data_IF_720637181490
#
_entry.id   IF_720637181490
#
_cell.length_a   1.000
_cell.length_b   1.000
_cell.length_c   1.000
_cell.angle_alpha   90.00
_cell.angle_beta   90.00
_cell.angle_gamma   90.00
#
_symmetry.space_group_name_H-M   'P 1'
#
loop_
_entity.id
_entity.type
_entity.pdbx_description
1 polymer ?
#
# COMPACT_ATOMS: atom_id res chain seq x y z
N UNK A 1 23.59 1.52 5.73
CA UNK A 1 22.42 0.19 5.46
C UNK A 1 22.07 0.73 4.42
N UNK A 2 21.47 1.79 3.52
CA UNK A 2 21.39 1.31 2.24
C UNK A 2 21.75 0.08 1.34
N UNK A 3 23.01 0.45 1.27
CA UNK A 3 24.01 -0.91 0.37
C UNK A 3 23.89 -2.34 1.20
N UNK A 4 23.44 -2.29 2.00
CA UNK A 4 23.78 -3.78 2.61
C UNK A 4 22.09 -4.17 2.60
N UNK A 5 20.62 -3.30 2.60
CA UNK A 5 19.86 -3.48 1.78
C UNK A 5 19.29 -4.05 0.69
N UNK A 6 20.19 -3.28 -0.38
CA UNK A 6 19.96 -3.54 -1.96
C UNK A 6 20.77 -4.84 -2.31
N UNK A 7 21.85 -4.97 -1.46
CA UNK A 7 22.78 -6.31 -1.57
C UNK A 7 22.08 -7.07 -0.87
N UNK A 8 20.99 -7.55 0.16
CA UNK A 8 20.15 -8.51 0.83
C UNK A 8 18.76 -8.76 -0.23
N UNK A 9 18.34 -7.44 -0.97
CA UNK A 9 17.52 -8.10 -1.93
C UNK A 9 18.05 -8.53 -2.79
N UNK A 10 18.96 -8.13 -3.54
CA UNK A 10 19.93 -8.85 -4.65
C UNK A 10 19.80 -10.10 -4.50
N UNK A 11 20.76 -10.30 -3.28
CA UNK A 11 21.59 -11.79 -2.95
C UNK A 11 19.83 -12.61 -2.27
N UNK A 12 19.09 -12.21 -2.03
CA UNK A 12 17.55 -13.03 -2.19
C UNK A 12 16.68 -13.14 -3.25
N UNK A 13 17.06 -12.19 -4.12
CA UNK A 13 16.19 -12.94 -5.57
C UNK A 13 16.77 -13.76 -5.96
N UNK A 14 18.45 -13.52 -6.17
CA UNK A 14 19.67 -14.69 -6.80
C UNK A 14 19.29 -15.93 -5.96
N UNK A 15 19.89 -16.00 -4.92
CA UNK A 15 19.34 -17.34 -4.09
C UNK A 15 17.93 -18.24 -4.48
N UNK A 16 16.46 -17.54 -4.69
CA UNK A 16 15.64 -17.97 -5.13
C UNK A 16 15.60 -18.62 -6.53
N UNK A 17 16.31 -18.14 -7.34
CA UNK A 17 16.78 -18.30 -8.24
C UNK A 17 17.44 -19.84 -8.48
N UNK A 18 17.81 -19.73 -7.68
CA UNK A 18 18.70 -21.36 -7.52
C UNK A 18 17.95 -22.68 -7.18
N UNK A 19 16.89 -22.50 -7.08
CA UNK A 19 15.87 -23.31 -7.21
C UNK A 19 15.60 -23.68 -8.47
N UNK A 20 15.62 -25.01 -8.77
CA UNK A 20 15.87 -25.73 -10.08
C UNK A 20 14.01 -24.99 -10.33
N UNK A 21 13.91 -25.24 -11.50
CA UNK A 21 12.64 -24.60 -12.51
C UNK A 21 11.56 -26.15 -12.49
N UNK A 22 11.78 -27.25 -12.39
CA UNK A 22 11.73 -28.50 -12.38
C UNK A 22 10.80 -29.17 -10.91
N UNK A 23 11.43 -28.47 -9.98
CA UNK A 23 10.76 -28.41 -8.82
C UNK A 23 9.22 -27.59 -8.42
N UNK A 24 9.26 -26.49 -9.27
CA UNK A 24 8.78 -25.98 -9.10
C UNK A 24 6.90 -26.03 -10.39
N UNK A 25 7.66 -26.04 -11.62
CA UNK A 25 7.04 -26.67 -12.76
C UNK A 25 5.55 -27.00 -12.62
N UNK A 26 5.24 -27.96 -12.08
CA UNK A 26 4.18 -29.08 -12.16
C UNK A 26 3.44 -28.34 -11.59
N UNK A 27 3.56 -27.27 -10.43
CA UNK A 27 2.76 -26.63 -9.10
C UNK A 27 2.68 -25.54 -10.14
N UNK A 28 3.45 -24.42 -10.65
CA UNK A 28 2.96 -23.21 -11.10
C UNK A 28 1.92 -23.46 -12.47
N UNK A 29 2.52 -24.58 -13.41
CA UNK A 29 1.32 -25.44 -14.35
C UNK A 29 -0.53 -25.18 -13.88
N UNK A 30 -0.06 -26.13 -12.80
CA UNK A 30 -1.70 -26.23 -12.18
C UNK A 30 -1.93 -24.78 -11.67
N UNK A 31 -1.19 -24.19 -11.18
CA UNK A 31 -1.94 -22.38 -10.38
C UNK A 31 -2.12 -21.85 -11.75
N UNK A 32 -1.71 -21.74 -12.50
CA UNK A 32 -2.10 -21.48 -14.47
C UNK A 32 -3.20 -21.42 -14.67
N UNK A 33 -3.61 -22.75 -14.72
CA UNK A 33 -4.51 -23.87 -14.99
C UNK A 33 -6.14 -23.30 -14.26
N UNK A 34 -5.93 -23.14 -13.14
CA UNK A 34 -7.18 -22.73 -11.92
C UNK A 34 -7.26 -21.60 -12.36
N UNK A 35 -6.12 -20.54 -12.46
CA UNK A 35 -6.76 -19.14 -12.56
C UNK A 35 -7.34 -18.76 -14.32
N UNK A 36 -6.83 -19.40 -14.94
CA UNK A 36 -7.34 -19.11 -15.85
C UNK A 36 -8.87 -19.99 -16.48
N UNK A 37 -9.02 -21.05 -15.59
CA UNK A 37 -10.62 -21.24 -15.23
C UNK A 37 -11.54 -20.31 -14.55
N UNK A 38 -10.92 -19.30 -13.84
CA UNK A 38 -11.21 -18.19 -12.80
C UNK A 38 -11.58 -17.15 -13.64
N UNK A 39 -11.04 -16.67 -14.85
CA UNK A 39 -10.79 -15.91 -15.74
C UNK A 39 -9.84 -15.45 -15.37
N UNK A 40 -9.40 -13.61 -16.01
CA UNK A 40 -8.45 -12.96 -15.90
C UNK A 40 -8.82 -11.76 -14.58
N UNK A 41 -10.19 -11.40 -14.54
CA UNK A 41 -10.46 -10.46 -13.88
C UNK A 41 -12.01 -10.56 -13.25
N UNK A 42 -11.78 -12.02 -12.50
CA UNK A 42 -13.24 -12.14 -11.68
C UNK A 42 -13.67 -11.05 -10.92
N UNK A 43 -15.24 -10.83 -10.14
CA UNK A 43 -15.45 -10.40 -9.69
C UNK A 43 -16.37 -11.07 -8.92
N UNK A 44 -15.76 -10.52 -7.35
CA UNK A 44 -16.43 -11.63 -5.85
C UNK A 44 -17.76 -10.93 -5.44
N UNK A 45 -18.13 -9.65 -6.21
CA UNK A 45 -19.49 -9.31 -5.66
C UNK A 45 -19.90 -8.37 -6.94
N UNK A 46 -21.88 -8.95 -7.07
CA UNK A 46 -22.25 -7.85 -7.88
C UNK A 46 -21.40 -6.97 -8.85
N UNK A 47 -20.78 -7.04 -9.72
CA UNK A 47 -20.30 -6.00 -10.78
C UNK A 47 -19.69 -4.80 -10.19
N UNK A 48 -19.03 -5.26 -9.44
CA UNK A 48 -18.45 -3.91 -8.98
C UNK A 48 -16.78 -3.47 -9.02
N UNK A 49 -16.41 -2.95 -9.55
CA UNK A 49 -15.49 -2.69 -9.86
C UNK A 49 -13.74 -2.61 -8.83
N UNK A 50 -14.71 -2.13 -7.41
CA UNK A 50 -13.44 -2.08 -6.34
C UNK A 50 -13.91 -3.52 -6.14
N UNK A 51 -14.31 -4.72 -6.33
CA UNK A 51 -14.12 -6.49 -6.06
C UNK A 51 -13.53 -7.16 -7.05
N UNK A 52 -12.88 -6.33 -8.32
CA UNK A 52 -12.19 -7.05 -9.30
C UNK A 52 -10.87 -8.39 -8.69
N UNK A 53 -11.08 -9.10 -8.73
CA UNK A 53 -8.85 -9.77 -8.31
C UNK A 53 -8.54 -9.94 -9.96
N UNK A 54 -7.12 -9.40 -9.94
CA UNK A 54 -6.53 -9.24 -11.03
C UNK A 54 -5.46 -10.64 -11.08
N UNK A 55 -6.10 -11.78 -11.51
CA UNK A 55 -5.97 -12.74 -11.47
C UNK A 55 -4.80 -12.62 -13.17
N UNK A 56 -5.12 -11.72 -13.91
CA UNK A 56 -4.54 -11.62 -15.41
C UNK A 56 -2.94 -11.00 -14.64
N UNK A 57 -2.55 -9.86 -13.77
CA UNK A 57 -1.20 -9.83 -13.15
C UNK A 57 -0.78 -11.19 -11.96
N UNK A 58 -1.97 -11.86 -11.23
CA UNK A 58 -1.33 -12.95 -10.38
C UNK A 58 -1.02 -14.33 -11.36
N UNK A 59 -1.48 -14.65 -12.59
CA UNK A 59 -0.64 -15.45 -13.73
C UNK A 59 0.73 -15.13 -14.45
N UNK A 60 0.95 -13.62 -14.66
CA UNK A 60 2.19 -13.00 -15.16
C UNK A 60 3.31 -13.41 -13.84
N UNK A 61 2.86 -12.93 -12.93
CA UNK A 61 3.49 -13.15 -11.37
C UNK A 61 4.26 -14.83 -11.41
N UNK A 62 3.16 -15.78 -11.47
CA UNK A 62 3.38 -17.31 -11.93
C UNK A 62 4.27 -17.91 -12.84
N UNK A 63 4.05 -17.46 -14.03
CA UNK A 63 4.25 -17.35 -15.58
C UNK A 63 6.16 -16.74 -15.69
N UNK A 64 6.27 -15.92 -14.72
CA UNK A 64 7.47 -15.26 -14.31
C UNK A 64 8.66 -16.57 -13.58
N UNK A 65 7.86 -16.97 -12.58
CA UNK A 65 8.64 -18.08 -11.96
C UNK A 65 9.54 -19.38 -12.79
N UNK A 66 8.94 -19.84 -14.15
CA UNK A 66 9.44 -20.53 -14.94
C UNK A 66 10.15 -19.79 -16.11
N UNK A 67 9.33 -18.85 -16.42
CA UNK A 67 10.04 -18.10 -17.64
C UNK A 67 11.42 -18.08 -17.91
N UNK A 68 12.68 -17.92 -17.59
CA UNK A 68 14.12 -17.87 -17.56
C UNK A 68 14.51 -19.19 -17.88
N UNK A 69 14.00 -20.18 -18.08
CA UNK A 69 14.42 -21.30 -18.66
C UNK A 69 15.75 -21.68 -19.11
N UNK A 70 16.07 -20.28 -20.37
CA UNK A 70 16.80 -20.45 -21.36
C UNK A 70 18.81 -19.54 -20.39
N UNK A 71 18.27 -18.92 -19.24
CA UNK A 71 19.00 -18.32 -18.68
C UNK A 71 19.85 -19.53 -17.51
N UNK A 72 20.96 -19.92 -18.08
CA UNK A 72 21.77 -20.87 -17.16
C UNK A 72 22.73 -20.38 -15.50
N UNK A 73 22.51 -19.04 -15.31
CA UNK A 73 22.98 -18.03 -14.52
C UNK A 73 22.16 -17.44 -13.59
N UNK A 74 21.51 -17.82 -12.38
CA UNK A 74 20.82 -17.56 -11.61
C UNK A 74 20.72 -16.21 -11.24
N UNK A 75 21.63 -15.33 -11.20
CA UNK A 75 21.86 -13.69 -11.18
C UNK A 75 21.43 -13.24 -12.12
N UNK A 76 21.70 -13.08 -13.62
CA UNK A 76 20.71 -13.40 -14.86
C UNK A 76 19.12 -13.33 -14.62
N UNK A 77 18.71 -14.47 -14.54
CA UNK A 77 17.37 -15.14 -14.54
C UNK A 77 16.68 -14.38 -13.62
N UNK A 78 17.71 -13.97 -12.12
CA UNK A 78 16.65 -12.94 -10.90
C UNK A 78 16.37 -11.33 -11.63
N UNK A 79 17.32 -10.91 -12.69
CA UNK A 79 17.35 -10.01 -12.96
C UNK A 79 16.52 -9.29 -13.64
N UNK A 80 16.35 -10.24 -15.02
CA UNK A 80 15.34 -10.58 -16.00
C UNK A 80 14.41 -10.64 -16.02
N UNK A 81 13.67 -11.68 -15.07
CA UNK A 81 12.31 -11.63 -14.77
C UNK A 81 11.65 -11.75 -16.04
N UNK A 82 11.52 -12.99 -16.76
CA UNK A 82 10.38 -12.14 -17.71
C UNK A 82 10.27 -11.45 -19.01
N UNK A 83 11.78 -10.93 -19.19
CA UNK A 83 11.85 -10.03 -19.99
C UNK A 83 11.70 -8.28 -19.62
N UNK A 84 11.14 -8.40 -18.70
CA UNK A 84 10.58 -7.50 -17.24
C UNK A 84 11.48 -6.65 -16.05
N UNK A 85 12.74 -6.42 -16.49
CA UNK A 85 14.00 -6.28 -15.77
C UNK A 85 13.42 -4.62 -14.72
N UNK A 86 12.12 -3.69 -15.13
CA UNK A 86 12.18 -2.65 -14.63
C UNK A 86 11.73 -2.53 -13.13
N UNK A 87 11.36 -3.68 -12.59
CA UNK A 87 10.80 -3.75 -11.19
C UNK A 87 11.60 -5.14 -10.40
N UNK A 88 11.94 -5.01 -8.86
CA UNK A 88 12.50 -5.64 -8.30
C UNK A 88 11.95 -7.00 -8.26
N UNK A 89 10.50 -6.99 -8.31
CA UNK A 89 9.81 -8.79 -8.40
C UNK A 89 10.26 -9.60 -7.00
N UNK A 90 10.01 -8.64 -5.62
CA UNK A 90 10.72 -8.99 -4.66
C UNK A 90 9.79 -10.22 -3.99
N UNK A 91 8.09 -10.02 -4.48
CA UNK A 91 6.91 -10.98 -4.05
C UNK A 91 8.07 -12.71 -4.16
N UNK A 92 8.75 -12.86 -5.38
CA UNK A 92 9.74 -14.50 -5.82
C UNK A 92 10.08 -15.22 -4.47
N UNK A 93 10.49 -14.06 -3.50
CA UNK A 93 11.46 -14.51 -2.44
C UNK A 93 10.82 -15.56 -1.93
N UNK A 94 9.25 -15.05 -1.61
CA UNK A 94 8.66 -16.22 -0.86
C UNK A 94 7.47 -16.73 -2.13
N UNK A 95 7.20 -16.82 -2.77
CA UNK A 95 6.13 -17.40 -4.06
C UNK A 95 7.37 -18.19 -4.38
N UNK A 96 8.63 -18.46 -4.87
CA UNK A 96 9.41 -19.52 -5.61
C UNK A 96 9.64 -20.10 -4.83
N UNK A 97 9.92 -20.43 -3.53
CA UNK A 97 10.34 -21.60 -2.42
C UNK A 97 8.99 -22.01 -1.91
N UNK A 98 7.76 -21.50 -2.13
CA UNK A 98 6.28 -21.94 -1.66
C UNK A 98 5.94 -22.70 -2.63
N UNK A 99 6.21 -22.64 -3.81
CA UNK A 99 5.79 -23.10 -5.15
C UNK A 99 5.41 -24.78 -5.44
N UNK A 100 7.29 -24.55 -4.59
CA UNK A 100 8.24 -25.86 -4.66
C UNK A 100 6.92 -27.08 -4.08
N UNK A 101 5.69 -26.76 -3.33
CA UNK A 101 5.39 -27.91 -1.84
C UNK A 101 3.61 -27.09 -2.82
N UNK A 102 3.61 -26.07 -2.76
CA UNK A 102 1.70 -25.55 -2.57
C UNK A 102 1.58 -24.90 -4.19
N UNK A 103 0.35 -25.56 -4.29
CA UNK A 103 -0.43 -24.27 -5.68
C UNK A 103 -1.37 -23.26 -5.45
N UNK A 104 -1.75 -22.05 -6.29
CA UNK A 104 -2.20 -21.29 -5.96
C UNK A 104 -3.52 -21.03 -4.67
N UNK A 105 -3.92 -21.74 -4.51
CA UNK A 105 -5.27 -22.03 -4.09
C UNK A 105 -4.88 -22.16 -2.20
N UNK A 106 -3.99 -23.26 -2.23
CA UNK A 106 -3.29 -23.17 -0.84
C UNK A 106 -2.19 -22.20 0.04
N UNK A 107 -1.63 -20.99 -1.53
CA UNK A 107 -1.08 -19.88 -0.95
C UNK A 107 -2.11 -19.01 -0.77
N UNK A 108 -3.13 -18.81 -1.26
CA UNK A 108 -4.29 -17.88 -1.18
C UNK A 108 -4.69 -18.03 0.04
N UNK A 109 -4.80 -19.32 1.06
CA UNK A 109 -5.15 -19.61 2.12
C UNK A 109 -3.89 -18.64 3.03
N UNK A 110 -2.82 -19.32 2.67
CA UNK A 110 -2.18 -19.25 3.30
C UNK A 110 -1.71 -17.90 4.00
N UNK A 111 -1.89 -16.72 2.58
CA UNK A 111 -1.77 -15.61 2.14
C UNK A 111 -2.94 -15.26 3.60
N UNK A 112 -4.12 -15.08 2.56
CA UNK A 112 -5.24 -14.65 3.50
C UNK A 112 -5.12 -14.79 5.49
N UNK A 113 -4.47 -16.29 6.07
CA UNK A 113 -4.33 -16.17 6.98
C UNK A 113 -3.18 -15.46 8.04
N UNK A 114 -2.19 -15.44 6.99
CA UNK A 114 -1.17 -14.23 7.12
C UNK A 114 -1.62 -12.54 7.46
N UNK A 115 -2.19 -12.97 6.35
CA UNK A 115 -3.34 -11.14 6.39
C UNK A 115 -3.95 -10.87 7.19
N UNK A 116 -4.54 -11.77 8.02
CA UNK A 116 -5.62 -11.43 9.19
C UNK A 116 -4.49 -11.39 10.33
N UNK A 117 -3.37 -12.36 10.78
CA UNK A 117 -2.75 -12.43 11.60
C UNK A 117 -1.96 -11.16 11.77
N UNK A 118 -1.46 -10.71 10.78
CA UNK A 118 -0.85 -9.53 11.08
C UNK A 118 -1.75 -7.87 10.93
N UNK A 119 -2.89 -8.01 10.08
CA UNK A 119 -4.20 -7.11 10.37
C UNK A 119 -4.48 -6.98 12.07
N UNK A 120 -4.76 -7.80 12.85
CA UNK A 120 -5.51 -7.77 14.10
C UNK A 120 -4.25 -7.78 14.90
N UNK A 121 -3.16 -7.76 14.61
CA UNK A 121 -2.00 -7.93 15.39
C UNK A 121 -1.40 -6.25 15.38
N UNK A 122 -1.70 -5.49 14.09
CA UNK A 122 -1.64 -4.39 14.11
C UNK A 122 -1.98 -3.06 14.48
N UNK A 123 -3.81 -3.69 14.63
CA UNK A 123 -5.22 -3.22 15.03
C UNK A 123 -4.81 -3.31 16.74
N UNK A 124 -4.51 -4.36 17.10
CA UNK A 124 -4.05 -4.86 18.75
C UNK A 124 -3.23 -3.53 19.28
N UNK A 125 -2.05 -3.53 18.51
CA UNK A 125 -1.32 -2.48 18.84
C UNK A 125 -1.37 -0.82 18.84
N UNK A 126 -2.21 -1.05 17.80
CA UNK A 126 -2.81 0.62 17.87
C UNK A 126 -3.81 1.26 19.13
N UNK A 127 -4.92 -0.31 19.38
CA UNK A 127 -5.85 0.19 20.18
C UNK A 127 -4.68 0.44 21.93
N UNK A 128 -3.74 -0.24 21.67
CA UNK A 128 -2.73 0.05 23.23
C UNK A 128 -1.57 1.00 23.06
N UNK A 129 -1.48 1.56 22.06
CA UNK A 129 -0.17 2.17 21.66
C UNK A 129 -1.20 3.81 21.69
N UNK A 130 -2.31 3.69 21.52
CA UNK A 130 -3.39 5.21 21.04
C UNK A 130 -4.10 5.29 21.52
N UNK A 131 -5.84 4.74 20.72
CA UNK A 131 -6.79 4.49 21.53
C UNK A 131 -7.81 3.46 21.14
N UNK A 132 -8.69 2.77 21.78
CA UNK A 132 -9.22 1.89 20.50
C UNK A 132 -10.53 2.69 19.90
N UNK A 133 -10.57 3.82 19.62
CA UNK A 133 -11.42 4.39 18.96
C UNK A 133 -9.96 4.17 17.12
N UNK A 134 -9.25 4.61 17.61
CA UNK A 134 -8.40 4.60 16.38
C UNK A 134 -7.56 3.54 16.21
N UNK A 135 -8.10 2.35 16.66
CA UNK A 135 -8.11 0.69 15.85
C UNK A 135 -9.21 0.73 15.55
N UNK A 136 -9.91 0.81 15.49
CA UNK A 136 -11.44 0.86 15.40
C UNK A 136 -11.55 1.73 14.15
N UNK A 137 -11.16 2.85 13.88
CA UNK A 137 -11.40 3.72 12.77
C UNK A 137 -10.04 2.66 11.15
N UNK A 138 -9.08 2.16 11.70
CA UNK A 138 -8.54 1.12 11.57
C UNK A 138 -9.03 0.21 10.86
N UNK A 139 -9.18 -0.38 11.66
CA UNK A 139 -9.94 -1.68 11.21
C UNK A 139 -11.35 -1.48 9.94
N UNK A 140 -12.31 -0.08 10.20
CA UNK A 140 -13.25 0.21 9.08
C UNK A 140 -12.54 0.81 7.81
N UNK A 141 -11.22 1.03 8.49
CA UNK A 141 -10.82 1.56 6.97
C UNK A 141 -9.70 0.35 6.22
N UNK A 142 -9.25 -0.21 7.00
CA UNK A 142 -8.94 -1.40 5.89
C UNK A 142 -9.88 -2.36 5.18
N UNK A 143 -10.68 -2.49 6.30
CA UNK A 143 -12.21 -3.46 5.54
C UNK A 143 -12.56 -2.89 4.70
N UNK A 144 -12.52 -1.42 4.48
CA UNK A 144 -13.45 -0.42 3.03
C UNK A 144 -12.85 -0.77 2.04
N UNK A 145 -11.56 -1.49 1.45
CA UNK A 145 -10.44 -1.56 0.28
C UNK A 145 -11.18 -3.05 -0.01
N UNK A 146 -12.35 -3.86 0.25
CA UNK A 146 -12.63 -5.04 -0.24
C UNK A 146 -11.61 -5.51 -0.11
N UNK A 147 -11.76 -6.53 1.42
CA UNK A 147 -10.89 -7.55 2.18
C UNK A 147 -11.26 -9.08 1.01
N UNK A 148 -12.06 -9.23 0.01
CA UNK A 148 -11.80 -10.41 -0.48
C UNK A 148 -11.31 -10.61 -1.57
N UNK A 149 -11.54 -9.36 -2.24
CA UNK A 149 -10.54 -9.39 -3.26
C UNK A 149 -8.74 -9.37 -3.31
N UNK A 150 -8.87 -8.22 -1.69
CA UNK A 150 -7.14 -8.30 -1.27
C UNK A 150 -6.82 -9.45 -0.90
N UNK A 151 -7.28 -10.36 -0.61
CA UNK A 151 -6.76 -11.86 0.09
C UNK A 151 -6.89 -12.74 -0.72
N UNK A 152 -7.63 -12.81 -1.80
CA UNK A 152 -7.21 -13.44 -2.86
C UNK A 152 -6.29 -13.05 -4.16
N UNK A 153 -5.35 -11.83 -4.44
CA UNK A 153 -4.78 -11.90 -5.30
C UNK A 153 -3.67 -11.03 -4.45
N UNK A 154 -2.44 -12.05 -4.84
CA UNK A 154 -1.33 -11.73 -4.73
C UNK A 154 -0.69 -10.42 -4.93
N UNK A 155 -0.79 -9.94 -6.06
CA UNK A 155 -0.45 -8.33 -6.09
C UNK A 155 -1.58 -7.57 -5.00
N UNK A 156 -2.04 -8.04 -4.22
CA UNK A 156 -2.80 -6.79 -3.10
C UNK A 156 -2.28 -6.96 -2.39
N UNK A 157 -2.04 -8.42 -1.87
CA UNK A 157 -1.18 -8.44 -0.75
C UNK A 157 0.08 -7.80 -0.24
N UNK A 158 1.14 -7.71 -1.03
CA UNK A 158 2.22 -7.52 -1.13
C UNK A 158 2.46 -6.05 -0.60
N UNK A 159 1.86 -5.36 -0.67
CA UNK A 159 1.41 -3.50 -0.04
C UNK A 159 1.11 -3.70 1.10
N UNK A 160 0.09 -4.63 1.31
CA UNK A 160 -0.85 -4.56 2.75
C UNK A 160 0.00 -5.28 3.89
N UNK A 161 1.01 -6.19 3.59
CA UNK A 161 2.32 -7.55 4.49
C UNK A 161 3.15 -5.79 4.92
N UNK A 162 3.43 -5.21 3.68
CA UNK A 162 4.56 -3.74 4.15
C UNK A 162 3.78 -2.77 5.34
N UNK A 163 2.47 -2.44 5.28
CA UNK A 163 1.88 -1.81 5.68
C UNK A 163 1.39 -2.52 7.08
N UNK A 164 0.96 -3.65 7.18
CA UNK A 164 1.26 -3.87 8.48
C UNK A 164 2.42 -4.42 9.74
N UNK A 165 3.88 -4.69 8.43
CA UNK A 165 4.86 -4.76 9.29
C UNK A 165 5.35 -3.69 9.60
N UNK A 166 5.13 -2.54 9.05
CA UNK A 166 5.50 -1.34 9.32
C UNK A 166 4.89 -0.34 10.36
N UNK A 167 3.27 -0.54 10.73
CA UNK A 167 2.64 -0.30 11.84
C UNK A 167 3.25 -0.97 12.56
N UNK A 168 3.36 -2.51 12.67
CA UNK A 168 3.70 -3.31 14.03
C UNK A 168 5.09 -2.65 14.02
N UNK A 169 6.40 -2.45 13.77
CA UNK A 169 7.78 -2.43 13.86
C UNK A 169 7.54 -0.36 14.73
N UNK A 170 6.69 0.38 14.02
CA UNK A 170 6.69 1.13 14.52
C UNK A 170 6.01 1.46 15.88
N UNK A 171 5.02 0.92 15.92
CA UNK A 171 4.32 0.55 17.74
C UNK A 171 5.06 0.06 18.39
N UNK A 172 5.72 -0.85 18.31
CA UNK A 172 6.35 -2.45 19.16
C UNK A 172 7.78 -1.13 19.52
N UNK A 173 8.69 0.01 18.40
CA UNK A 173 9.23 0.22 18.75
C UNK A 173 9.13 2.09 19.98
N UNK A 174 7.93 1.98 19.79
CA UNK A 174 7.22 3.57 20.04
C UNK A 174 7.19 3.23 21.92
N UNK A 175 7.96 4.14 22.45
CA UNK A 175 8.20 4.40 23.47
C UNK A 175 9.29 3.67 24.50
N UNK A 176 9.71 2.91 23.84
CA UNK A 176 11.10 2.10 24.15
C UNK A 176 12.24 3.09 24.76
N UNK A 177 13.37 2.49 25.43
CA UNK A 177 14.47 3.09 25.48
C UNK A 177 15.31 3.32 24.68
N UNK A 178 15.21 2.83 23.55
CA UNK A 178 15.88 3.17 22.64
C UNK A 178 15.28 3.64 21.38
N UNK A 179 14.63 5.01 21.53
CA UNK A 179 14.22 5.78 20.18
C UNK A 179 14.72 5.14 18.93
N UNK A 180 13.24 5.26 18.35
CA UNK A 180 13.56 4.63 16.69
C UNK A 180 14.01 6.19 16.06
N UNK A 181 14.91 5.92 15.16
CA UNK A 181 14.99 6.67 14.40
C UNK A 181 14.09 7.22 13.03
N UNK A 182 13.35 7.74 13.11
CA UNK A 182 11.76 7.62 12.52
C UNK A 182 11.83 7.87 11.05
N UNK A 183 13.31 8.89 10.79
CA UNK A 183 13.18 9.10 9.22
C UNK A 183 14.22 7.76 8.43
N UNK A 184 15.05 7.18 9.27
CA UNK A 184 15.31 6.26 8.92
C UNK A 184 14.15 4.76 8.65
N UNK A 185 13.37 5.03 9.87
CA UNK A 185 12.41 3.88 9.36
C UNK A 185 11.18 3.95 7.99
N UNK A 186 11.07 5.30 8.14
CA UNK A 186 10.57 6.11 6.89
C UNK A 186 11.22 5.01 5.47
N UNK A 187 12.57 6.04 5.59
CA UNK A 187 13.21 5.35 4.43
C UNK A 187 13.38 4.09 4.12
N UNK A 188 13.70 3.09 5.26
CA UNK A 188 13.55 1.61 4.88
C UNK A 188 12.12 1.02 4.63
N UNK A 189 10.93 1.67 4.72
CA UNK A 189 9.62 1.33 4.92
C UNK A 189 9.36 1.64 3.42
N UNK A 190 10.02 2.87 3.09
CA UNK A 190 10.09 2.93 1.15
C UNK A 190 11.06 2.26 0.23
N UNK A 191 11.96 1.81 1.24
CA UNK A 191 12.91 0.26 0.37
C UNK A 191 12.14 -0.42 0.25
N UNK A 192 11.98 -1.04 0.96
CA UNK A 192 10.92 -2.69 1.31
C UNK A 192 9.34 -2.41 0.65
N UNK A 193 9.08 -1.32 0.47
CA UNK A 193 7.77 -1.36 -0.23
C UNK A 193 8.30 -1.19 -1.85
N UNK A 194 9.18 -0.83 -2.35
CA UNK A 194 9.63 -0.53 -3.77
C UNK A 194 10.38 -2.01 -4.25
N UNK A 195 10.52 -3.15 -3.10
CA UNK A 195 11.01 -3.82 -3.70
C UNK A 195 9.91 -5.46 -3.86
N UNK A 196 8.85 -4.98 -2.90
CA UNK A 196 7.58 -5.89 -3.14
C UNK A 196 6.40 -5.38 -3.82
N UNK A 197 6.46 -4.05 -4.70
CA UNK A 197 5.12 -3.48 -5.22
C UNK A 197 5.42 -3.65 -6.64
N UNK A 198 4.45 -3.30 -7.27
CA UNK A 198 4.40 -3.22 -8.73
C UNK A 198 3.67 -1.99 -9.11
N UNK A 199 3.42 -0.67 -8.50
CA UNK A 199 3.15 0.31 -8.15
C UNK A 199 1.54 0.07 -7.93
N UNK A 200 0.93 -0.81 -6.99
CA UNK A 200 -0.25 -0.69 -6.54
C UNK A 200 -0.65 0.12 -6.07
N UNK A 201 -1.05 0.47 -4.86
CA UNK A 201 -1.13 1.46 -4.08
C UNK A 201 0.01 2.21 -2.95
N UNK A 202 1.15 2.16 -3.24
CA UNK A 202 2.15 2.29 -2.15
C UNK A 202 2.28 3.45 -1.28
N UNK A 203 1.45 3.78 -1.63
CA UNK A 203 0.92 5.40 -0.64
C UNK A 203 0.78 4.97 0.89
N UNK A 204 -0.31 4.07 0.97
CA UNK A 204 -0.25 3.76 2.02
C UNK A 204 0.56 2.98 3.19
N UNK A 205 1.69 2.46 2.66
CA UNK A 205 3.08 2.43 3.78
C UNK A 205 3.09 3.76 4.05
N UNK A 206 3.24 4.70 3.98
CA UNK A 206 3.76 5.96 3.84
C UNK A 206 2.49 6.39 4.96
N UNK A 207 1.20 6.46 4.20
CA UNK A 207 0.22 7.64 5.01
C UNK A 207 -0.01 7.05 6.19
N UNK A 208 -0.90 5.92 6.94
CA UNK A 208 -0.81 5.48 7.64
C UNK A 208 -0.29 5.17 8.96
N UNK A 209 1.53 4.99 8.84
CA UNK A 209 2.13 4.46 9.79
C UNK A 209 2.35 6.37 9.99
N UNK A 210 2.59 7.44 8.96
CA UNK A 210 2.85 8.64 9.66
C UNK A 210 1.23 9.50 10.17
N UNK A 211 -0.30 9.14 9.66
CA UNK A 211 -0.90 9.65 10.47
C UNK A 211 -0.96 9.17 11.74
N UNK A 212 -0.66 7.98 11.83
CA UNK A 212 -0.67 7.49 13.68
C UNK A 212 0.28 7.95 14.40
N UNK A 213 1.96 8.74 14.01
CA UNK A 213 2.67 9.22 14.66
C UNK A 213 2.04 10.43 14.61
N UNK A 214 1.57 11.18 13.60
CA UNK A 214 1.24 12.86 13.85
C UNK A 214 0.56 12.98 15.18
N UNK A 215 -0.46 12.07 14.77
CA UNK A 215 -1.78 11.49 16.32
C UNK A 215 -1.39 11.49 17.88
N UNK A 216 0.12 10.93 17.64
CA UNK A 216 0.24 10.36 18.93
C UNK A 216 1.64 11.47 19.06
N UNK A 217 2.42 12.24 18.53
CA UNK A 217 2.99 13.62 19.06
C UNK A 217 1.91 14.58 19.30
N UNK A 218 0.81 14.65 18.72
CA UNK A 218 0.07 15.68 19.09
C UNK A 218 -0.77 15.54 20.17
N UNK A 219 -0.89 13.87 20.90
CA UNK A 219 -1.31 13.99 21.95
C UNK A 219 -0.47 14.44 23.74
N UNK A 220 0.90 13.56 22.85
CA UNK A 220 2.46 14.01 23.50
C UNK A 220 2.69 15.34 23.94
N UNK A 221 2.12 16.11 23.79
CA UNK A 221 2.50 17.58 23.19
C UNK A 221 3.64 18.18 23.03
N UNK A 222 4.19 17.10 22.22
CA UNK A 222 6.03 17.12 21.61
C UNK A 222 5.59 17.95 20.88
N UNK A 223 4.81 18.61 19.72
CA UNK A 223 5.12 19.25 18.96
C UNK A 223 4.22 20.29 18.47
N UNK A 224 4.25 21.28 18.43
CA UNK A 224 3.31 22.49 17.36
C UNK A 224 2.88 22.46 15.88
N UNK A 225 2.01 22.97 15.38
CA UNK A 225 1.98 23.24 13.99
C UNK A 225 2.65 23.10 13.00
N UNK A 226 3.92 24.47 13.28
CA UNK A 226 5.04 23.85 11.95
C UNK A 226 5.61 22.79 12.13
N UNK A 227 6.53 22.07 13.52
CA UNK A 227 7.07 21.16 14.08
C UNK A 227 6.42 19.86 13.64
N UNK A 228 5.59 19.64 13.24
CA UNK A 228 4.72 18.62 12.68
C UNK A 228 4.61 18.74 11.28
N UNK A 229 4.52 20.13 10.64
CA UNK A 229 4.41 19.61 9.31
C UNK A 229 6.11 19.26 8.83
N UNK A 230 7.00 20.05 9.73
CA UNK A 230 8.33 19.87 8.79
C UNK A 230 8.71 18.28 9.36
N UNK A 231 8.03 17.58 10.29
CA UNK A 231 8.55 16.15 10.56
C UNK A 231 7.58 15.13 9.66
N UNK A 232 6.35 15.43 9.13
CA UNK A 232 5.63 15.09 8.06
C UNK A 232 6.12 15.75 6.45
N UNK A 233 6.66 16.47 6.49
CA UNK A 233 7.46 16.57 5.20
C UNK A 233 8.64 15.59 5.41
N UNK A 234 9.89 15.59 6.23
CA UNK A 234 10.82 15.37 6.03
C UNK A 234 10.54 13.92 6.27
N UNK A 235 9.61 13.12 6.74
CA UNK A 235 9.24 11.42 6.80
C UNK A 235 8.42 11.54 5.23
N UNK A 236 8.43 12.08 4.46
CA UNK A 236 7.61 11.79 3.57
C UNK A 236 8.85 11.92 2.23
N UNK A 237 9.80 12.84 2.16
CA UNK A 237 10.82 13.02 2.16
C UNK A 237 11.66 11.43 1.70
N UNK A 238 11.64 11.14 3.54
CA UNK A 238 12.62 9.90 3.43
C UNK A 238 11.86 8.60 3.06
N UNK A 239 10.72 8.65 3.20
CA UNK A 239 9.77 7.40 2.56
C UNK A 239 9.93 7.39 0.72
N UNK A 240 10.00 8.69 0.44
CA UNK A 240 10.15 8.85 -1.28
C UNK A 240 11.51 8.41 -1.76
N UNK A 241 12.62 9.07 -1.18
CA UNK A 241 14.26 8.55 -1.21
C UNK A 241 14.26 6.76 -1.41
N UNK A 242 13.78 6.65 -0.23
CA UNK A 242 14.07 5.17 -0.17
C UNK A 242 13.17 4.45 -1.16
N UNK A 243 12.20 4.63 -1.31
CA UNK A 243 11.33 4.08 -2.53
C UNK A 243 11.78 4.13 -3.91
N UNK A 244 12.21 5.86 -4.13
CA UNK A 244 13.16 5.79 -5.56
C UNK A 244 14.59 5.69 -5.84
N UNK A 245 15.43 5.34 -4.89
CA UNK A 245 16.88 5.19 -4.98
C UNK A 245 16.77 3.48 -4.79
N UNK A 246 15.52 2.63 -4.37
CA UNK A 246 15.76 1.50 -4.68
C UNK A 246 15.50 0.83 -5.84
N UNK A 247 15.03 1.66 -6.37
CA UNK A 247 14.02 1.51 -8.45
C UNK A 247 15.61 1.93 -8.98
N UNK A 248 16.06 3.26 -8.61
CA UNK A 248 17.08 3.24 -9.04
C UNK A 248 18.35 2.45 -9.17
N UNK A 249 19.12 1.64 -8.15
CA UNK A 249 19.43 0.34 -7.75
C UNK A 249 19.25 -0.60 -8.65
N UNK A 250 17.91 -0.65 -8.31
CA UNK A 250 17.28 -2.46 -9.99
C UNK A 250 17.60 -1.62 -11.01
N UNK A 251 17.69 -0.62 -11.32
CA UNK A 251 17.74 -0.26 -13.14
C UNK A 251 19.77 -0.63 -13.11
N UNK A 252 20.28 0.20 -12.25
CA UNK A 252 21.97 0.27 -12.35
C UNK A 252 22.34 -1.65 -12.46
N UNK A 253 21.81 -2.00 -11.35
CA UNK A 253 22.18 -3.94 -11.57
C UNK A 253 21.72 -4.20 -12.47
N UNK A 254 20.57 -3.97 -13.35
CA UNK A 254 20.24 -4.14 -14.78
C UNK A 254 20.70 -3.63 -15.92
N UNK A 255 21.38 -2.61 -15.92
CA UNK A 255 22.36 -2.36 -16.64
C UNK A 255 23.61 -2.92 -16.56
N UNK A 256 24.15 -3.30 -15.59
CA UNK A 256 25.35 -4.07 -15.29
C UNK A 256 25.31 -5.33 -15.73
N UNK A 257 23.97 -6.06 -15.43
CA UNK A 257 24.16 -8.04 -15.65
C UNK A 257 23.65 -7.70 -16.98
N UNK A 258 22.65 -7.03 -17.69
CA UNK A 258 21.84 -7.03 -19.10
C UNK A 258 22.20 -6.51 -19.97
N UNK A 259 22.83 -5.33 -19.61
CA UNK A 259 23.53 -4.05 -20.47
C UNK A 259 22.63 -3.25 -20.63
N UNK A 260 23.25 -2.39 -21.18
CA UNK A 260 22.67 -0.52 -21.55
C UNK A 260 20.92 -0.23 -22.13
N UNK A 261 21.18 -1.49 -23.15
CA UNK A 261 19.51 -1.55 -23.83
C UNK A 261 18.38 -1.97 -23.14
N UNK A 262 18.51 -2.33 -21.86
CA UNK A 262 17.72 -2.36 -21.09
C UNK A 262 16.92 -0.97 -20.08
N UNK A 263 18.03 -0.08 -19.92
CA UNK A 263 17.92 1.18 -19.68
C UNK A 263 17.36 1.86 -20.36
N UNK A 264 17.45 2.36 -21.48
CA UNK A 264 16.65 2.89 -22.27
C UNK A 264 14.92 2.48 -22.71
N UNK A 265 14.71 1.12 -22.57
CA UNK A 265 13.64 0.62 -22.52
C UNK A 265 12.79 1.20 -21.38
N UNK A 266 13.57 0.97 -20.01
CA UNK A 266 13.03 1.47 -19.24
C UNK A 266 12.54 2.75 -19.20
N UNK A 267 13.04 3.94 -19.36
CA UNK A 267 12.84 5.27 -19.17
C UNK A 267 12.16 5.71 -20.76
N UNK A 268 11.89 4.73 -21.30
CA UNK A 268 10.65 5.07 -22.34
C UNK A 268 9.42 4.78 -21.95
N UNK A 269 8.99 3.59 -21.11
CA UNK A 269 8.10 2.98 -19.95
C UNK A 269 7.77 4.45 -19.18
N UNK A 270 8.96 5.02 -18.70
CA UNK A 270 8.53 5.95 -17.84
C UNK A 270 8.18 6.85 -18.40
N UNK A 271 8.47 7.65 -19.45
CA UNK A 271 8.16 8.77 -20.47
C UNK A 271 6.39 8.75 -20.56
N UNK A 272 6.12 7.00 -21.35
CA UNK A 272 4.72 6.99 -21.03
C UNK A 272 4.23 7.04 -20.22
N UNK A 273 4.10 6.48 -19.03
CA UNK A 273 3.57 6.60 -17.58
C UNK A 273 3.69 7.99 -17.39
N UNK A 274 4.18 8.71 -17.30
CA UNK A 274 4.16 10.29 -17.25
C UNK A 274 3.12 10.87 -18.14
N UNK A 275 3.48 10.58 -19.48
CA UNK A 275 3.12 11.56 -19.93
C UNK A 275 1.33 11.17 -21.26
N UNK A 276 1.16 9.73 -20.78
CA UNK A 276 0.32 8.95 -21.88
C UNK A 276 0.70 8.69 -22.91
N UNK A 277 -0.35 8.39 -23.82
CA UNK A 277 -0.14 8.43 -25.50
C UNK A 277 -1.37 9.06 -26.28
N UNK A 278 -1.05 9.26 -27.24
CA UNK A 278 -2.20 9.59 -28.48
C UNK A 278 -3.65 8.87 -27.98
N UNK A 279 -3.37 7.67 -27.81
CA UNK A 279 -4.25 6.31 -27.79
C UNK A 279 -5.34 6.72 -26.36
N UNK A 280 -4.68 6.84 -25.39
CA UNK A 280 -4.60 6.76 -23.92
C UNK A 280 -4.47 8.55 -23.18
N UNK A 281 -4.86 9.14 -23.78
CA UNK A 281 -4.81 10.61 -23.64
C UNK A 281 -4.85 10.68 -21.57
N UNK A 282 -4.04 11.62 -20.95
CA UNK A 282 -4.14 11.82 -19.42
C UNK A 282 -5.01 12.50 -18.73
N UNK A 283 -6.08 11.91 -18.64
CA UNK A 283 -7.16 12.60 -17.84
C UNK A 283 -7.08 12.92 -15.96
N UNK A 284 -6.36 13.65 -15.73
CA UNK A 284 -5.75 13.84 -14.30
C UNK A 284 -7.08 14.06 -13.51
N UNK A 285 -8.25 14.99 -13.88
CA UNK A 285 -9.40 14.60 -12.82
C UNK A 285 -10.29 13.45 -13.13
N UNK A 286 -10.51 13.60 -14.09
CA UNK A 286 -11.31 12.23 -14.46
C UNK A 286 -10.18 10.49 -13.71
N UNK A 287 -9.22 10.58 -13.76
CA UNK A 287 -8.14 9.59 -12.72
C UNK A 287 -8.54 9.96 -11.17
N UNK A 288 -8.96 11.05 -10.29
CA UNK A 288 -9.37 11.09 -9.34
C UNK A 288 -10.85 10.77 -9.20
N UNK A 289 -11.67 11.02 -10.12
CA UNK A 289 -13.10 10.87 -10.12
C UNK A 289 -13.48 9.38 -10.46
N UNK A 290 -12.88 8.70 -11.10
CA UNK A 290 -12.90 6.98 -11.55
C UNK A 290 -12.47 6.13 -9.96
N UNK A 291 -11.34 7.08 -9.40
CA UNK A 291 -10.65 6.05 -8.05
C UNK A 291 -11.55 6.25 -6.92
N UNK A 292 -11.85 7.26 -7.12
CA UNK A 292 -13.23 8.05 -6.08
C UNK A 292 -14.82 6.94 -6.34
N UNK A 293 -15.08 6.65 -7.41
CA UNK A 293 -16.28 5.95 -8.14
C UNK A 293 -15.61 4.48 -7.39
N UNK A 294 -14.66 4.28 -7.85
CA UNK A 294 -14.09 2.63 -7.34
C UNK A 294 -14.56 2.42 -6.17
N UNK A 295 -14.04 3.10 -5.26
CA UNK A 295 -13.54 3.21 -3.69
C UNK A 295 -15.03 3.15 -3.29
N UNK A 296 -16.15 4.33 -3.64
CA UNK A 296 -17.61 4.21 -3.23
C UNK A 296 -18.71 3.35 -3.61
N UNK A 297 -17.86 2.60 -4.71
CA UNK A 297 -19.01 1.33 -5.43
C UNK A 297 -20.11 2.28 -6.27
N UNK A 298 -19.88 3.44 -6.84
CA UNK A 298 -20.45 4.02 -7.98
C UNK A 298 -20.77 3.65 -8.95
N UNK A 299 -22.00 2.83 -9.83
CA UNK A 299 -22.08 2.33 -11.00
C UNK A 299 -22.02 3.97 -12.17
N UNK A 300 -21.49 3.79 -13.08
CA UNK A 300 -21.42 4.66 -14.04
C UNK A 300 -22.80 5.29 -14.74
N UNK A 301 -23.88 4.46 -14.55
CA UNK A 301 -25.39 4.85 -14.94
C UNK A 301 -25.99 6.42 -14.32
N UNK A 302 -25.19 6.66 -14.14
CA UNK A 302 -25.62 9.28 -13.75
C UNK A 302 -26.67 9.25 -12.86
N UNK A 303 -27.19 7.90 -12.30
CA UNK A 303 -28.32 7.45 -11.40
C UNK A 303 -27.44 7.89 -9.87
N UNK A 304 -27.67 9.06 -9.61
CA UNK A 304 -27.93 9.49 -8.14
C UNK A 304 -28.10 8.29 -7.06
N UNK A 305 -27.23 7.43 -6.70
CA UNK A 305 -27.71 6.68 -5.93
C UNK A 305 -27.96 6.97 -4.45
N UNK A 306 -29.09 6.63 -3.92
CA UNK A 306 -29.31 7.30 -2.44
C UNK A 306 -28.84 7.02 -1.58
N UNK A 307 -27.09 6.45 -1.76
CA UNK A 307 -26.17 5.84 -0.91
C UNK A 307 -25.62 7.30 -0.53
N UNK A 308 -25.42 8.26 -1.99
CA UNK A 308 -24.82 9.37 -1.98
C UNK A 308 -25.46 10.66 -0.99
N UNK A 309 -26.94 10.33 -0.99
CA UNK A 309 -27.52 11.43 -0.43
C UNK A 309 -27.46 10.89 0.78
N UNK A 310 -27.19 9.93 1.13
CA UNK A 310 -27.53 9.49 2.80
C UNK A 310 -26.15 10.02 3.26
N UNK A 311 -25.15 9.48 2.58
CA UNK A 311 -23.59 9.56 3.14
C UNK A 311 -23.38 11.34 3.31
N UNK A 312 -24.04 11.94 2.22
CA UNK A 312 -23.99 13.85 2.64
C UNK A 312 -24.94 14.08 3.32
N UNK A 313 -25.90 13.52 3.37
CA UNK A 313 -26.76 13.76 5.12
C UNK A 313 -26.08 13.29 6.41
N UNK A 314 -25.51 11.99 6.50
CA UNK A 314 -24.64 11.64 7.06
C UNK A 314 -23.46 12.42 7.91
N UNK A 315 -22.83 13.16 6.57
CA UNK A 315 -21.70 13.81 6.85
C UNK A 315 -22.26 15.49 7.08
N UNK A 316 -23.54 15.90 7.06
CA UNK A 316 -23.87 16.98 7.20
C UNK A 316 -24.66 17.04 9.04
N UNK A 317 -25.25 16.13 8.92
CA UNK A 317 -25.59 15.51 10.52
C UNK A 317 -24.43 15.75 11.27
N UNK A 318 -22.80 14.83 11.20
CA UNK A 318 -22.17 14.77 11.52
C UNK A 318 -21.25 15.41 12.09
N UNK A 319 -21.53 16.72 11.00
CA UNK A 319 -20.98 18.14 10.31
C UNK A 319 -21.55 19.24 12.06
N UNK A 320 -23.07 19.15 12.03
CA UNK A 320 -23.87 19.32 13.09
C UNK A 320 -23.46 19.72 14.08
N UNK A 321 -23.35 17.97 14.03
CA UNK A 321 -23.35 17.48 15.77
C UNK A 321 -21.91 17.90 16.04
N UNK A 322 -21.14 17.55 15.42
CA UNK A 322 -19.28 18.26 15.64
C UNK A 322 -18.84 19.86 16.22
N UNK A 323 -20.08 20.64 15.58
CA UNK A 323 -19.40 22.16 15.72
C UNK A 323 -19.79 22.57 16.93
N UNK A 324 -20.59 22.28 18.24
CA UNK A 324 -20.75 22.26 19.22
C UNK A 324 -19.61 21.63 20.28
N UNK A 325 -19.41 20.43 19.44
CA UNK A 325 -17.87 20.03 20.41
C UNK A 325 -16.36 19.77 19.84
N UNK A 326 -16.34 20.80 19.43
CA UNK A 326 -14.83 21.51 18.31
C UNK A 326 -13.99 21.79 19.95
N UNK A 327 -12.86 21.56 19.93
CA UNK A 327 -11.55 22.14 20.56
C UNK A 327 -11.75 23.63 20.40
N UNK A 328 -10.44 23.99 20.74
CA UNK A 328 -10.03 25.55 20.60
C UNK A 328 -9.07 25.46 19.01
N UNK A 329 -9.21 26.53 18.50
CA UNK A 329 -8.28 26.69 17.23
C UNK A 329 -6.72 26.20 17.18
N UNK A 330 -6.13 26.60 18.13
CA UNK A 330 -5.01 26.25 18.15
C UNK A 330 -4.53 24.38 18.67
N UNK A 331 -5.50 24.04 19.05
CA UNK A 331 -5.82 22.62 19.12
C UNK A 331 -6.05 22.00 17.92
N UNK A 332 -6.89 22.54 17.11
CA UNK A 332 -7.25 22.13 15.93
C UNK A 332 -6.46 21.75 15.28
N UNK A 333 -5.29 23.42 14.82
CA UNK A 333 -4.30 23.71 14.01
C UNK A 333 -3.29 22.27 14.05
N UNK A 334 -3.07 21.92 15.37
CA UNK A 334 -1.58 20.92 15.85
C UNK A 334 -2.10 19.52 14.68
N UNK A 335 -3.44 19.30 14.47
CA UNK A 335 -4.02 18.21 13.67
C UNK A 335 -4.45 18.10 12.03
N UNK A 336 -3.91 19.33 11.61
CA UNK A 336 -3.78 20.18 10.06
C UNK A 336 -2.43 19.02 9.20
N UNK A 337 -1.71 18.65 9.78
CA UNK A 337 -0.70 17.53 9.28
C UNK A 337 -1.29 16.58 9.31
N UNK A 338 -2.30 16.16 9.66
CA UNK A 338 -3.24 14.68 9.47
C UNK A 338 -3.86 15.01 8.59
N UNK A 339 -4.44 15.89 8.35
CA UNK A 339 -5.45 16.29 6.92
C UNK A 339 -5.01 16.24 5.60
N UNK A 340 -3.56 16.96 5.57
CA UNK A 340 -2.45 17.08 4.52
C UNK A 340 -2.17 15.79 3.81
N UNK A 341 -1.48 14.93 5.14
CA UNK A 341 -1.55 13.68 4.72
C UNK A 341 -2.72 12.90 4.54
N UNK A 342 -4.08 12.91 4.88
CA UNK A 342 -4.89 12.31 4.23
C UNK A 342 -4.80 12.60 2.77
N UNK A 343 -5.05 13.82 1.67
CA UNK A 343 -4.60 14.46 0.76
C UNK A 343 -3.44 13.44 0.12
N UNK A 344 -2.83 12.56 0.39
CA UNK A 344 -1.70 11.92 -0.08
C UNK A 344 -1.77 10.90 -1.63
N UNK A 345 -3.30 10.06 -1.38
CA UNK A 345 -4.15 9.76 -2.67
C UNK A 345 -4.42 10.55 -3.72
N UNK A 346 -4.88 11.90 -3.40
CA UNK A 346 -5.16 12.66 -4.48
C UNK A 346 -3.77 13.07 -5.02
N UNK A 347 -2.27 13.62 -4.53
CA UNK A 347 -1.29 14.06 -4.99
C UNK A 347 -0.61 12.56 -5.53
N UNK A 348 -1.04 11.31 -5.37
CA UNK A 348 -0.48 10.46 -5.93
C UNK A 348 -1.11 10.47 -7.16
N UNK A 349 -2.50 10.12 -7.37
CA UNK A 349 -2.78 10.36 -8.57
C UNK A 349 -2.93 11.44 -9.65
N UNK A 350 -2.25 12.41 -8.96
CA UNK A 350 -2.20 13.25 -10.28
C UNK A 350 -0.53 13.15 -10.66
N UNK A 351 0.45 12.75 -9.80
CA UNK A 351 1.47 12.41 -10.13
C UNK A 351 1.38 11.17 -10.62
N UNK A 352 0.81 9.88 -10.71
CA UNK A 352 0.82 8.59 -11.45
C UNK A 352 -0.32 8.60 -11.99
N UNK A 353 -0.72 9.78 -12.86
CA UNK A 353 -1.79 9.48 -13.30
C UNK A 353 -2.36 8.47 -14.53
N UNK A 354 -1.66 8.32 -15.43
CA UNK A 354 -1.86 7.09 -16.60
C UNK A 354 -2.06 5.71 -15.72
N UNK A 355 -1.31 5.17 -14.93
CA UNK A 355 -0.93 3.72 -14.42
C UNK A 355 -2.17 4.30 -13.47
N UNK A 356 -3.23 5.74 -12.32
CA UNK A 356 -4.22 5.57 -12.32
C UNK A 356 -5.37 5.47 -12.80
N UNK A 357 -5.37 5.87 -13.55
CA UNK A 357 -6.17 6.05 -14.70
C UNK A 357 -6.52 4.77 -15.45
N UNK A 358 -5.39 3.54 -15.71
CA UNK A 358 -5.83 2.39 -16.21
C UNK A 358 -5.85 1.47 -15.15
N UNK A 359 -5.30 1.76 -14.27
CA UNK A 359 -5.89 0.48 -13.31
C UNK A 359 -6.46 0.73 -11.80
N UNK A 360 -7.62 1.61 -12.23
CA UNK A 360 -8.45 2.18 -11.04
C UNK A 360 -9.01 1.46 -9.92
N UNK A 361 -9.51 0.14 -10.56
CA UNK A 361 -9.69 -0.84 -9.76
C UNK A 361 -9.26 -1.40 -8.45
N UNK A 362 -7.92 -1.25 -8.75
CA UNK A 362 -7.22 -1.75 -7.51
C UNK A 362 -6.42 -0.03 -6.94
N UNK A 363 -6.31 0.48 -7.54
CA UNK A 363 -5.48 1.73 -7.08
C UNK A 363 -6.36 2.73 -6.46
N UNK A 364 -7.57 2.53 -6.15
CA UNK A 364 -8.41 3.10 -5.62
C UNK A 364 -8.13 3.07 -3.90
N UNK A 365 -7.45 1.84 -3.52
CA UNK A 365 -7.31 1.49 -1.94
C UNK A 365 -6.14 2.49 -1.82
N UNK A 366 -5.08 3.32 -2.51
CA UNK A 366 -4.80 4.62 -1.99
C UNK A 366 -5.67 5.56 -1.19
N UNK A 367 -6.87 5.65 -1.46
CA UNK A 367 -8.15 6.59 -0.79
C UNK A 367 -8.53 5.77 1.09
N UNK A 368 -7.71 4.51 1.51
CA UNK A 368 -7.56 4.49 2.72
C UNK A 368 -6.90 5.36 3.38
N UNK A 369 -5.88 6.02 3.04
CA UNK A 369 -5.11 7.13 4.16
C UNK A 369 -6.26 8.22 3.76
N UNK A 370 -6.53 8.28 2.77
CA UNK A 370 -7.56 9.83 3.09
C UNK A 370 -8.73 9.41 4.18
N UNK A 371 -9.21 8.19 4.13
CA UNK A 371 -10.26 7.82 4.98
C UNK A 371 -10.35 7.43 6.81
N UNK A 372 -8.60 7.01 7.08
CA UNK A 372 -8.31 6.93 8.30
C UNK A 372 -7.87 8.10 8.64
N UNK A 373 -7.10 8.92 7.84
CA UNK A 373 -6.29 10.39 8.24
C UNK A 373 -7.69 11.42 8.03
N UNK A 374 -9.46 11.50 7.97
CA UNK A 374 -10.00 12.05 7.85
C UNK A 374 -10.87 11.63 9.53
N UNK A 375 -11.25 10.23 9.55
CA UNK A 375 -11.18 9.75 11.06
C UNK A 375 -10.61 10.19 11.91
N UNK A 376 -9.31 9.84 11.99
CA UNK A 376 -8.73 10.33 13.03
C UNK A 376 -8.29 11.99 12.77
N UNK A 377 -8.80 12.68 12.28
CA UNK A 377 -8.43 14.17 12.59
C UNK A 377 -9.92 14.34 13.18
N UNK A 378 -10.96 14.38 12.95
CA UNK A 378 -12.36 14.20 13.61
C UNK A 378 -12.39 14.22 14.69
N UNK A 379 -11.60 12.91 14.89
CA UNK A 379 -11.60 12.17 16.35
C UNK A 379 -10.24 13.18 17.22
N UNK A 380 -9.53 14.12 16.57
CA UNK A 380 -8.60 14.68 17.23
C UNK A 380 -8.87 15.94 17.74
N UNK A 381 -10.04 16.38 16.70
CA UNK A 381 -10.48 17.90 16.86
C UNK A 381 -11.97 17.87 17.69
N UNK A 382 -12.63 16.92 18.46
CA UNK A 382 -13.46 17.00 18.75
C UNK A 382 -13.08 17.28 20.76
N UNK A 383 -14.01 17.82 21.89
CA UNK A 383 -13.76 17.47 22.97
C UNK A 383 -14.51 16.29 23.32
N UNK A 384 -13.06 15.73 24.67
CA UNK A 384 -13.28 14.48 24.95
C UNK A 384 -14.81 14.94 26.06
N UNK A 385 -16.09 13.35 26.31
CA UNK A 385 -16.93 14.17 27.22
C UNK A 385 -16.18 13.54 28.51
N UNK A 386 -15.89 14.28 29.65
CA UNK A 386 -15.57 14.83 31.03
C UNK A 386 -15.48 13.66 31.68
N UNK A 387 -16.74 12.70 31.21
CA UNK A 387 -16.88 11.22 31.92
C UNK A 387 -16.00 10.31 32.01
N UNK A 388 -15.02 10.38 30.53
CA UNK A 388 -14.46 9.23 30.48
C UNK A 388 -12.14 9.52 30.66
N UNK A 389 -12.50 10.50 31.43
CA UNK A 389 -10.94 11.08 31.77
C UNK A 389 -11.15 10.53 33.63
N UNK A 390 -12.16 10.37 33.84
CA UNK A 390 -11.84 10.02 35.39
C UNK A 390 -11.63 8.59 35.52
N UNK A 391 -11.84 7.75 34.38
CA UNK A 391 -11.74 6.02 34.87
C UNK A 391 -10.21 5.81 34.01
N UNK A 392 -9.48 6.48 33.29
CA UNK A 392 -7.93 6.60 32.89
C UNK A 392 -7.18 6.99 33.48
N UNK A 393 -7.26 7.91 35.16
CA UNK A 393 -6.66 8.27 36.12
C UNK A 393 -6.83 6.66 37.24
N UNK A 394 -7.45 6.10 37.41
CA UNK A 394 -7.59 5.00 38.27
C UNK A 394 -7.26 3.74 38.23
N UNK A 395 -6.81 3.71 37.01
CA UNK A 395 -6.44 2.24 36.44
C UNK A 395 -5.01 2.68 35.71
#
# INVERSE_FOLDING_TARGET
MYVVLIAVFFLSMALVYCIPVSWIQGNVEKSLAVMKTEGERPMYAFYRHSAIVDNHTDMLMYESLIANRDYYNPIQASVSINQYPRYWHGYQVALRPLTVIFQVQELRYLGMLLFYLLFFWSAWLIAEKTRPVCAMFYVLTIASGYLVAVTTCFQYLTTFYVLFGAVIFLLSGYGTDRPLNLMLYFFVVGMVENFFDFLTYPIITLGIPLILLLWMRVRDERMDLPGNFIFMFKASVSWGLGYALTWVAKWGITVVVLGVRYFWRTMSVIQYRLQGSEEEPLDRIGTIQRNLKAWMNVQDAGIISWSRVVLVILVMALLLTVWKKLKDWQTISAYLPILFTASYPYIWYLVMSNHSQIHYWYTYRAQLVAMFGGLIFIQGILKEDSSETVHEREA
#
